data_IF_413535561171
#
_entry.id   IF_413535561171
#
_cell.length_a   1.000
_cell.length_b   1.000
_cell.length_c   1.000
_cell.angle_alpha   90.00
_cell.angle_beta   90.00
_cell.angle_gamma   90.00
#
_symmetry.space_group_name_H-M   'P 1'
#
loop_
_entity.id
_entity.type
_entity.pdbx_description
1 polymer ?
#
# COMPACT_ATOMS: atom_id res chain seq x y z
N UNK A 1 9.81 8.07 8.69
CA UNK A 1 9.30 8.08 7.50
C UNK A 1 7.51 7.93 7.91
N UNK A 2 6.64 8.54 8.25
CA UNK A 2 5.47 8.31 8.86
C UNK A 2 4.49 8.25 8.25
N UNK A 3 4.17 8.97 6.96
CA UNK A 3 3.59 9.25 6.17
C UNK A 3 3.44 7.60 4.84
N UNK A 4 4.62 7.46 4.92
CA UNK A 4 4.55 6.34 4.13
C UNK A 4 4.24 4.71 4.54
N UNK A 5 4.63 5.41 5.74
CA UNK A 5 4.23 3.86 6.88
C UNK A 5 3.05 3.67 7.26
N UNK A 6 2.47 4.65 7.56
CA UNK A 6 1.09 4.95 7.81
C UNK A 6 -0.18 4.54 6.39
N UNK A 7 0.33 4.92 5.50
CA UNK A 7 -0.21 4.67 4.16
C UNK A 7 0.15 3.49 3.65
N UNK A 8 1.08 2.29 4.02
CA UNK A 8 1.28 0.95 3.84
C UNK A 8 0.77 -0.21 4.79
N UNK A 9 0.79 0.36 6.41
CA UNK A 9 -0.26 -0.33 6.96
C UNK A 9 -1.72 -0.16 6.74
N UNK A 10 -2.64 0.93 5.84
CA UNK A 10 -3.66 0.90 5.77
C UNK A 10 -4.07 -0.05 4.32
N UNK A 11 -2.71 -0.92 3.66
CA UNK A 11 -3.36 -1.09 2.57
C UNK A 11 -3.53 -2.76 2.66
N UNK A 12 -4.91 -3.19 2.01
CA UNK A 12 -5.06 -4.65 1.60
C UNK A 12 -3.70 -5.97 1.75
N UNK A 13 -3.70 -6.65 1.89
CA UNK A 13 -2.11 -7.97 2.25
C UNK A 13 -1.36 -7.53 2.91
N UNK A 14 -1.32 -5.96 3.70
CA UNK A 14 -0.16 -6.07 4.45
C UNK A 14 -0.77 -6.08 5.93
N UNK A 15 -0.31 -7.30 6.48
CA UNK A 15 -0.27 -7.44 7.81
C UNK A 15 0.30 -7.08 8.84
N UNK A 16 1.71 -6.64 8.76
CA UNK A 16 2.59 -6.22 9.85
C UNK A 16 3.59 -5.49 8.86
N UNK A 17 4.22 -4.35 9.56
CA UNK A 17 5.37 -3.55 9.03
C UNK A 17 6.72 -4.34 10.10
N UNK A 18 8.13 -4.66 9.30
CA UNK A 18 8.87 -4.59 9.90
C UNK A 18 9.63 -3.41 9.79
N UNK A 19 9.97 -2.86 10.77
CA UNK A 19 10.97 -1.06 10.28
C UNK A 19 12.20 -1.19 11.29
N UNK A 20 13.45 -0.10 10.10
CA UNK A 20 14.54 -0.16 10.73
C UNK A 20 14.54 1.58 11.17
N UNK A 21 15.72 1.78 11.92
CA UNK A 21 16.06 3.21 12.09
C UNK A 21 17.52 2.71 12.73
N UNK A 22 18.25 4.06 12.52
CA UNK A 22 19.81 4.17 13.02
C UNK A 22 19.62 4.92 14.00
N UNK A 23 18.87 5.44 14.31
CA UNK A 23 18.60 6.33 15.64
C UNK A 23 17.54 6.41 16.34
N UNK A 24 17.42 6.65 17.58
CA UNK A 24 16.20 6.22 18.51
C UNK A 24 14.93 7.49 18.03
N UNK A 25 15.52 8.60 17.83
CA UNK A 25 14.12 9.53 17.18
C UNK A 25 13.67 9.08 15.46
N UNK A 26 14.50 8.08 15.26
CA UNK A 26 13.72 7.74 13.72
C UNK A 26 12.55 6.24 14.22
N UNK A 27 13.39 5.70 15.39
CA UNK A 27 12.46 5.08 15.67
C UNK A 27 11.22 5.15 16.64
N UNK A 28 11.03 6.10 16.86
CA UNK A 28 10.09 7.17 17.71
C UNK A 28 9.16 8.13 16.26
N UNK A 29 9.88 8.11 15.36
CA UNK A 29 8.62 8.70 14.31
C UNK A 29 8.07 7.41 13.76
N UNK A 30 9.26 6.48 13.48
CA UNK A 30 8.49 5.23 12.78
C UNK A 30 7.31 4.90 13.17
N UNK A 31 7.85 4.47 14.64
CA UNK A 31 6.75 3.87 15.67
C UNK A 31 4.85 4.95 15.65
N UNK A 32 5.48 6.08 15.49
CA UNK A 32 4.43 7.33 15.52
C UNK A 32 3.41 6.95 14.55
N UNK A 33 4.21 6.45 13.46
CA UNK A 33 3.18 6.35 12.18
C UNK A 33 1.79 5.51 12.17
N UNK A 34 2.18 4.59 13.67
CA UNK A 34 0.58 3.40 13.78
C UNK A 34 -0.59 4.22 14.43
N UNK A 35 -0.17 5.54 14.83
CA UNK A 35 -1.48 6.50 15.31
C UNK A 35 -2.00 7.42 13.70
N UNK A 36 -0.76 8.00 13.00
CA UNK A 36 -1.31 8.35 11.86
C UNK A 36 -2.80 8.00 11.15
N UNK A 37 -3.74 8.51 10.80
CA UNK A 37 -5.03 8.09 9.97
C UNK A 37 -4.93 8.98 9.08
N UNK A 38 -4.75 8.56 7.72
CA UNK A 38 -4.71 8.91 6.27
C UNK A 38 -6.05 8.88 5.92
N UNK A 39 -6.76 9.95 5.77
CA UNK A 39 -8.26 10.26 4.89
C UNK A 39 -8.02 9.56 3.49
N UNK A 40 -9.68 8.80 3.42
CA UNK A 40 -9.99 8.54 1.54
C UNK A 40 -8.94 8.97 0.80
N UNK A 41 -9.15 10.25 0.33
CA UNK A 41 -8.76 11.20 -0.06
C UNK A 41 -7.07 11.14 -0.02
N UNK A 42 -6.26 11.58 0.67
CA UNK A 42 -4.85 11.38 1.28
C UNK A 42 -4.66 10.17 0.39
N UNK A 43 -5.01 8.97 1.17
CA UNK A 43 -4.57 7.63 0.63
C UNK A 43 -4.91 7.18 -0.67
N UNK A 44 -5.91 7.79 -1.85
CA UNK A 44 -6.32 7.78 -2.87
C UNK A 44 -4.95 8.81 -3.76
N UNK A 45 -4.74 9.65 -3.31
CA UNK A 45 -3.17 10.95 -3.79
C UNK A 45 -2.12 9.68 -3.60
N UNK A 46 -1.56 9.18 -2.88
CA UNK A 46 -1.00 8.45 -2.54
C UNK A 46 -0.75 7.04 -3.37
N UNK A 47 -1.65 6.29 -3.79
CA UNK A 47 -2.27 4.90 -4.26
C UNK A 47 -2.15 5.48 -5.62
N UNK A 48 -2.25 6.91 -6.14
CA UNK A 48 -2.29 7.53 -7.63
C UNK A 48 -0.36 7.67 -8.04
N UNK A 49 0.43 8.25 -7.22
CA UNK A 49 1.58 8.82 -7.63
C UNK A 49 2.68 7.56 -7.50
N UNK A 50 2.04 6.77 -6.33
CA UNK A 50 2.92 5.75 -6.01
C UNK A 50 3.05 4.14 -6.57
N UNK A 51 1.94 4.31 -7.79
CA UNK A 51 1.43 2.79 -8.54
C UNK A 51 2.72 2.72 -9.26
N UNK A 52 2.69 1.18 -9.02
CA UNK A 52 3.79 0.80 -10.17
C UNK A 52 3.19 0.08 -11.31
N UNK A 53 3.74 0.00 -12.67
CA UNK A 53 3.24 -1.04 -13.73
C UNK A 53 2.27 -2.24 -13.19
N UNK A 54 1.67 -2.80 -13.99
CA UNK A 54 1.15 -3.67 -13.38
C UNK A 54 2.33 -5.27 -14.04
N UNK A 55 2.44 -5.49 -13.05
CA UNK A 55 3.71 -7.06 -13.17
C UNK A 55 2.98 -7.85 -13.72
N UNK A 56 3.86 -9.37 -13.53
CA UNK A 56 3.67 -10.52 -13.95
C UNK A 56 3.64 -10.66 -12.40
N UNK A 57 2.42 -12.09 -12.21
CA UNK A 57 1.62 -12.53 -13.37
C UNK A 57 -0.21 -11.50 -13.57
N UNK A 58 0.04 -10.61 -12.84
CA UNK A 58 -0.92 -9.95 -12.59
C UNK A 58 -1.73 -9.04 -13.60
N UNK A 59 -0.83 -8.72 -14.82
CA UNK A 59 -1.48 -8.52 -16.18
C UNK A 59 -1.86 -9.30 -16.79
N UNK A 60 -1.64 -10.87 -17.31
CA UNK A 60 -2.20 -11.55 -17.47
C UNK A 60 -3.15 -12.09 -16.91
N UNK A 61 -3.19 -12.20 -15.35
CA UNK A 61 -4.53 -12.57 -14.78
C UNK A 61 -5.73 -11.62 -14.85
N UNK A 62 -5.34 -10.33 -14.64
CA UNK A 62 -6.36 -9.45 -14.98
C UNK A 62 -7.32 -9.36 -16.27
N UNK A 63 -6.94 -10.58 -17.06
CA UNK A 63 -6.95 -10.70 -18.45
C UNK A 63 -7.81 -12.19 -18.69
N UNK A 64 -7.84 -12.84 -17.63
CA UNK A 64 -7.93 -14.23 -17.35
C UNK A 64 -8.51 -15.28 -16.48
N UNK A 65 -8.31 -14.54 -15.05
CA UNK A 65 -8.70 -14.87 -13.81
C UNK A 65 -8.91 -13.96 -13.04
N UNK A 66 -9.51 -12.71 -13.20
CA UNK A 66 -9.76 -11.32 -12.64
C UNK A 66 -10.88 -11.21 -11.75
N UNK A 67 -11.91 -12.89 -11.98
CA UNK A 67 -13.33 -12.97 -11.19
C UNK A 67 -12.35 -13.99 -9.49
N UNK A 68 -11.19 -14.27 -9.94
CA UNK A 68 -10.90 -15.03 -8.49
C UNK A 68 -10.00 -13.66 -7.79
N UNK A 69 -9.98 -12.80 -7.37
CA UNK A 69 -9.16 -11.51 -7.50
C UNK A 69 -9.84 -11.35 -6.02
N UNK A 70 -8.96 -11.55 -4.98
CA UNK A 70 -9.71 -11.06 -3.82
C UNK A 70 -9.07 -9.13 -3.24
N UNK A 71 -9.45 -8.84 -2.17
CA UNK A 71 -9.82 -7.43 -1.77
C UNK A 71 -7.80 -6.85 -1.76
N UNK A 72 -6.76 -7.70 -1.31
CA UNK A 72 -5.16 -7.41 -1.69
C UNK A 72 -5.04 -7.09 -3.33
N UNK A 73 -5.65 -8.19 -4.07
CA UNK A 73 -5.88 -8.05 -5.89
C UNK A 73 -6.24 -6.74 -6.06
N UNK A 74 -7.73 -6.36 -5.74
CA UNK A 74 -8.04 -5.17 -6.08
C UNK A 74 -7.26 -4.34 -6.06
N UNK A 75 -6.45 -3.66 -4.91
CA UNK A 75 -5.45 -2.37 -5.23
C UNK A 75 -5.09 -2.21 -6.30
N UNK A 76 -4.32 -3.57 -6.94
CA UNK A 76 -3.26 -3.50 -8.11
C UNK A 76 -4.23 -3.88 -9.73
N UNK A 77 -5.84 -4.14 -9.48
CA UNK A 77 -6.53 -3.82 -11.10
C UNK A 77 -6.53 -2.52 -11.76
N UNK A 78 -6.52 -2.83 -12.86
CA UNK A 78 -6.12 -1.81 -13.84
C UNK A 78 -7.45 -1.73 -14.99
N UNK A 79 -8.40 -2.93 -14.80
CA UNK A 79 -9.21 -2.25 -15.39
C UNK A 79 -10.36 -1.29 -15.65
N UNK A 80 -10.44 -0.43 -15.16
CA UNK A 80 -10.99 1.26 -15.22
C UNK A 80 -10.00 2.48 -15.25
N UNK A 81 -8.86 2.22 -16.10
CA UNK A 81 -8.05 2.98 -16.22
C UNK A 81 -7.70 3.14 -17.89
#
# INVERSE_FOLDING_TARGET
>A
AQVALAWLLGRPAVSSLVIGGRTETQFRDNIAAASLMLSGEERERLDAVSRPPLLYPYWHQQLTAKDRFGAADLVIDRSGI
#
